data_IF_380635997716
#
_entry.id   IF_380635997716
#
_cell.length_a   1.000
_cell.length_b   1.000
_cell.length_c   1.000
_cell.angle_alpha   90.00
_cell.angle_beta   90.00
_cell.angle_gamma   90.00
#
_symmetry.space_group_name_H-M   'P 1'
#
loop_
_entity.id
_entity.type
_entity.pdbx_description
1 polymer ?
#
# COMPACT_ATOMS: atom_id res chain seq x y z
N UNK A 1 -25.03 -4.35 3.98
CA UNK A 1 -23.33 -5.09 4.63
C UNK A 1 -22.98 -3.91 5.21
N UNK A 2 -23.19 -2.76 5.38
CA UNK A 2 -22.47 -1.38 5.68
C UNK A 2 -21.89 -1.74 6.97
N UNK A 3 -22.92 -2.31 7.87
CA UNK A 3 -23.17 -2.53 9.50
C UNK A 3 -21.69 -3.30 9.70
N UNK A 4 -20.78 -4.21 9.21
CA UNK A 4 -20.46 -4.78 9.24
C UNK A 4 -18.76 -4.61 9.06
N UNK A 5 -19.02 -4.03 8.16
CA UNK A 5 -17.50 -3.17 7.62
C UNK A 5 -17.50 -2.23 8.41
N UNK A 6 -18.39 -1.24 8.81
CA UNK A 6 -18.23 -0.24 10.40
C UNK A 6 -17.91 -0.77 10.81
N UNK A 7 -18.21 -1.43 11.61
CA UNK A 7 -17.82 -2.39 12.96
C UNK A 7 -15.79 -3.04 12.99
N UNK A 8 -15.74 -3.51 11.48
CA UNK A 8 -14.78 -3.91 11.44
C UNK A 8 -13.99 -3.01 11.38
N UNK A 9 -14.16 -1.63 10.83
CA UNK A 9 -13.53 -0.62 10.45
C UNK A 9 -13.10 0.30 12.25
N UNK A 10 -13.98 0.02 12.87
CA UNK A 10 -14.46 0.25 14.41
C UNK A 10 -13.51 -0.65 15.60
N UNK A 11 -13.39 -2.29 14.97
CA UNK A 11 -12.51 -2.94 15.90
C UNK A 11 -11.04 -2.46 15.52
N UNK A 12 -10.56 -2.53 14.37
CA UNK A 12 -9.24 -1.81 13.79
C UNK A 12 -8.45 -0.72 14.83
N UNK A 13 -9.58 0.18 14.47
CA UNK A 13 -9.33 1.24 15.26
C UNK A 13 -9.15 1.58 16.65
N UNK A 14 -10.06 0.78 17.41
CA UNK A 14 -9.55 0.80 18.59
C UNK A 14 -8.42 -0.53 19.11
N UNK A 15 -8.77 -1.19 18.34
CA UNK A 15 -6.80 -2.31 18.91
C UNK A 15 -5.74 -1.48 18.12
N UNK A 16 -5.72 -1.15 17.59
CA UNK A 16 -5.06 0.13 17.28
C UNK A 16 -4.48 1.20 18.61
N UNK A 17 -5.93 1.28 18.61
CA UNK A 17 -5.46 2.31 19.83
C UNK A 17 -5.16 1.69 21.38
N UNK A 18 -5.90 0.55 21.73
CA UNK A 18 -5.26 -0.10 22.34
C UNK A 18 -3.31 -0.71 22.55
N UNK A 19 -3.17 -0.58 21.53
CA UNK A 19 -1.51 -0.76 21.44
C UNK A 19 -0.90 0.34 21.89
N UNK A 20 -1.50 1.50 20.93
CA UNK A 20 -0.84 2.81 21.17
C UNK A 20 -0.75 3.49 23.17
N UNK A 21 -1.65 3.38 23.87
CA UNK A 21 -2.34 3.27 25.14
C UNK A 21 -0.65 2.43 25.88
N UNK A 22 -0.90 0.80 25.66
CA UNK A 22 0.06 0.36 25.85
C UNK A 22 1.56 0.58 26.03
N UNK A 23 1.49 1.23 24.67
CA UNK A 23 3.19 1.69 24.18
C UNK A 23 3.52 3.08 25.28
N UNK A 24 2.57 3.61 25.30
CA UNK A 24 2.75 5.11 25.70
C UNK A 24 2.52 4.85 27.28
N UNK A 25 1.83 4.07 28.10
CA UNK A 25 2.15 3.51 29.60
C UNK A 25 3.16 2.56 30.10
N UNK A 26 3.96 1.77 28.77
CA UNK A 26 5.38 0.87 29.19
C UNK A 26 6.37 1.74 29.03
N UNK A 27 6.53 3.12 28.77
CA UNK A 27 7.83 4.16 28.72
C UNK A 27 9.22 2.88 28.73
N UNK A 28 9.03 2.04 29.54
CA UNK A 28 10.42 1.41 29.31
C UNK A 28 10.12 0.01 28.09
N UNK A 29 8.98 -0.37 27.53
CA UNK A 29 8.69 -1.10 26.57
C UNK A 29 9.44 -0.27 25.33
N UNK A 30 8.92 0.83 25.14
CA UNK A 30 8.88 1.62 24.16
C UNK A 30 10.15 1.67 23.59
N UNK A 31 11.10 2.39 25.17
CA UNK A 31 12.36 2.67 24.45
C UNK A 31 13.46 0.99 24.01
N UNK A 32 13.33 0.27 24.60
CA UNK A 32 13.90 -1.26 24.20
C UNK A 32 13.27 -1.72 22.62
N UNK A 33 11.54 -1.63 22.64
CA UNK A 33 11.44 -1.53 21.45
C UNK A 33 12.34 -0.97 19.98
N UNK A 34 12.27 0.73 20.28
CA UNK A 34 12.84 1.61 19.78
C UNK A 34 14.60 1.50 19.54
N UNK A 35 15.12 0.80 20.60
CA UNK A 35 16.54 0.43 20.45
C UNK A 35 16.85 -1.09 19.80
N UNK A 36 15.32 -1.56 20.22
CA UNK A 36 15.71 -3.42 19.27
C UNK A 36 15.05 -3.06 17.23
N UNK A 37 14.38 -1.93 17.46
CA UNK A 37 13.87 -1.26 15.91
C UNK A 37 15.11 -0.75 15.37
N UNK A 38 15.74 0.06 15.84
CA UNK A 38 17.15 0.90 15.64
C UNK A 38 18.21 -0.04 15.40
N UNK A 39 18.55 -1.17 15.97
CA UNK A 39 19.46 -2.15 15.74
C UNK A 39 19.04 -2.91 14.47
N UNK A 40 17.96 -3.24 14.38
CA UNK A 40 17.57 -4.15 13.30
C UNK A 40 17.64 -3.04 12.18
N UNK A 41 17.13 -1.97 11.88
CA UNK A 41 16.94 -1.05 11.32
C UNK A 41 18.71 -1.62 10.45
N UNK A 42 19.43 -0.99 11.16
CA UNK A 42 20.82 -0.95 10.56
C UNK A 42 21.41 -2.02 9.86
N UNK A 43 20.89 -3.11 11.06
CA UNK A 43 21.88 -4.46 10.26
C UNK A 43 20.94 -4.96 8.63
N UNK A 44 19.61 -4.44 9.03
CA UNK A 44 18.90 -4.67 7.59
C UNK A 44 18.53 -3.71 6.59
N UNK A 45 18.83 -2.82 6.88
CA UNK A 45 18.85 -1.31 6.47
C UNK A 45 19.81 -1.73 4.36
N UNK A 46 20.52 -2.13 4.12
CA UNK A 46 21.70 -2.83 3.38
C UNK A 46 20.91 -3.81 2.57
N UNK A 47 20.21 -4.80 3.04
CA UNK A 47 19.71 -5.58 2.69
C UNK A 47 18.13 -5.62 1.84
N UNK A 48 17.94 -4.53 2.78
CA UNK A 48 16.19 -3.71 2.21
C UNK A 48 16.27 -3.15 0.90
N UNK A 49 17.72 -2.44 1.30
CA UNK A 49 18.17 -1.36 0.08
C UNK A 49 18.20 -1.82 -1.19
N UNK A 50 18.90 -3.43 -0.96
CA UNK A 50 19.64 -3.92 -1.99
C UNK A 50 18.32 -4.85 -2.93
N UNK A 51 17.39 -5.47 -1.83
CA UNK A 51 16.12 -6.13 -2.47
C UNK A 51 15.28 -4.75 -2.88
N UNK A 52 15.09 -3.86 -2.51
CA UNK A 52 14.30 -2.57 -3.23
C UNK A 52 14.29 -2.45 -4.24
N UNK A 53 15.74 -2.03 -4.65
CA UNK A 53 16.36 -1.76 -5.71
C UNK A 53 15.89 -3.22 -7.04
N UNK A 54 16.11 -4.50 -6.34
CA UNK A 54 16.01 -5.42 -7.36
C UNK A 54 14.71 -5.79 -7.36
N UNK A 55 13.28 -5.63 -6.42
CA UNK A 55 12.09 -5.46 -6.67
C UNK A 55 11.15 -4.79 -7.53
N UNK A 56 12.54 -3.43 -6.92
CA UNK A 56 11.43 -2.02 -8.21
C UNK A 56 10.85 -2.55 -9.56
N UNK A 57 11.58 -2.80 -10.58
CA UNK A 57 11.18 -2.90 -11.76
C UNK A 57 9.68 -4.53 -11.68
N UNK A 58 10.36 -5.58 -10.81
CA UNK A 58 9.06 -6.62 -10.64
C UNK A 58 8.01 -5.68 -10.36
N UNK A 59 8.16 -4.92 -9.27
CA UNK A 59 6.53 -3.81 -8.43
C UNK A 59 6.06 -2.89 -9.74
N UNK A 60 7.11 -2.71 -10.48
CA UNK A 60 6.32 -1.93 -11.03
C UNK A 60 5.62 -2.63 -12.51
N UNK A 61 6.58 -3.38 -12.85
CA UNK A 61 5.40 -4.31 -13.48
C UNK A 61 4.46 -4.94 -13.42
N UNK A 62 4.05 -5.28 -12.15
CA UNK A 62 2.92 -5.74 -11.35
C UNK A 62 1.98 -4.80 -11.19
N UNK A 63 2.29 -3.35 -10.84
CA UNK A 63 1.20 -2.44 -10.81
C UNK A 63 1.03 -1.81 -12.13
N UNK A 64 1.81 -1.92 -13.48
CA UNK A 64 1.46 -1.85 -14.83
C UNK A 64 0.30 -3.19 -15.12
N UNK A 65 0.41 -3.92 -14.77
CA UNK A 65 -0.18 -5.22 -14.92
C UNK A 65 -1.80 -5.25 -14.37
N UNK A 66 -1.90 -4.83 -13.14
CA UNK A 66 -2.83 -4.67 -12.02
C UNK A 66 -3.87 -3.52 -12.71
N UNK A 67 -3.63 -2.42 -13.49
CA UNK A 67 -3.55 -1.31 -13.81
C UNK A 67 -4.68 -1.60 -15.20
N UNK A 68 -3.57 -2.51 -16.12
CA UNK A 68 -4.34 -2.87 -17.26
C UNK A 68 -5.63 -3.94 -17.05
N UNK A 69 -5.46 -4.43 -16.41
CA UNK A 69 -6.22 -5.55 -15.94
C UNK A 69 -7.55 -4.90 -15.67
N UNK A 70 -7.42 -3.46 -14.53
CA UNK A 70 -8.71 -2.68 -14.30
C UNK A 70 -9.32 -1.91 -15.11
N UNK A 71 -8.26 -1.68 -16.22
CA UNK A 71 -8.55 -0.74 -17.35
C UNK A 71 -9.63 -1.88 -18.29
N UNK A 72 -9.08 -2.70 -18.39
CA UNK A 72 -10.08 -4.14 -18.88
C UNK A 72 -11.34 -4.34 -18.49
N UNK A 73 -11.35 -4.51 -17.07
CA UNK A 73 -12.43 -5.50 -16.65
C UNK A 73 -13.30 -4.03 -16.45
N UNK A 74 -13.18 -2.79 -15.82
CA UNK A 74 -14.27 -1.76 -16.12
C UNK A 74 -14.38 -1.07 -17.53
N UNK A 75 -13.86 -1.90 -18.26
CA UNK A 75 -14.17 -1.65 -19.99
C UNK A 75 -14.10 0.03 -20.37
N UNK A 76 -13.01 0.34 -19.44
CA UNK A 76 -12.45 1.87 -19.61
C UNK A 76 -11.76 2.37 -21.01
N UNK A 77 -12.56 3.12 -21.56
CA UNK A 77 -11.93 3.16 -22.81
C UNK A 77 -10.71 4.35 -23.02
N UNK A 78 -9.57 3.48 -23.66
CA UNK A 78 -8.31 3.74 -23.57
C UNK A 78 -8.34 5.47 -24.64
N UNK A 79 -7.21 5.73 -24.21
CA UNK A 79 -6.39 6.86 -25.16
C UNK A 79 -6.96 6.73 -27.00
N UNK A 80 -6.75 5.16 -27.14
CA UNK A 80 -6.56 4.83 -28.88
C UNK A 80 -8.02 5.18 -28.87
N UNK A 81 -8.96 4.59 -28.08
CA UNK A 81 -10.08 4.43 -28.15
C UNK A 81 -11.09 6.12 -28.58
N UNK A 82 -10.34 6.64 -27.68
CA UNK A 82 -10.54 8.63 -27.64
C UNK A 82 -10.62 9.04 -29.44
N UNK A 83 -8.79 8.89 -29.39
CA UNK A 83 -8.65 9.36 -30.50
C UNK A 83 -9.41 8.58 -31.93
N UNK A 84 -9.79 7.26 -31.71
CA UNK A 84 -10.54 6.53 -33.28
C UNK A 84 -11.79 7.63 -33.24
N UNK A 85 -12.65 7.63 -31.60
CA UNK A 85 -14.08 8.16 -31.58
C UNK A 85 -14.05 10.12 -31.71
N UNK A 86 -12.42 10.61 -32.16
CA UNK A 86 -12.52 12.28 -32.54
C UNK A 86 -12.20 11.71 -33.83
N UNK A 87 -11.61 11.14 -34.57
CA UNK A 87 -11.39 10.90 -35.83
C UNK A 87 -13.03 10.41 -37.24
N UNK A 88 -13.72 9.68 -36.07
CA UNK A 88 -14.98 8.96 -36.49
C UNK A 88 -16.02 10.05 -36.32
N UNK A 89 -15.72 11.31 -35.49
CA UNK A 89 -16.52 12.25 -35.04
C UNK A 89 -16.00 13.45 -36.26
N UNK A 90 -15.33 13.39 -36.99
CA UNK A 90 -15.10 14.43 -38.41
C UNK A 90 -14.15 15.81 -37.77
N UNK A 91 -13.33 15.84 -36.44
CA UNK A 91 -12.87 16.53 -35.70
C UNK A 91 -11.30 16.43 -35.67
#
# INVERSE_FOLDING_TARGET
MDKKLEQLFYFALGSALAVKEKLEKNGEEMKEWQKKAEDNAKEHFDDLAQRGEQEKESFKQMMTDILKDVVADLDLATKADLEKLKKDMGN
#
